data_IF_360299899595
#
_entry.id   IF_360299899595
#
_cell.length_a   1.000
_cell.length_b   1.000
_cell.length_c   1.000
_cell.angle_alpha   90.00
_cell.angle_beta   90.00
_cell.angle_gamma   90.00
#
_symmetry.space_group_name_H-M   'P 1'
#
loop_
_entity.id
_entity.type
_entity.pdbx_description
1 polymer ?
#
# COMPACT_ATOMS: atom_id res chain seq x y z
N UNK A 1 1.64 26.17 6.32
CA UNK A 1 1.17 24.96 6.08
C UNK A 1 2.14 24.35 5.16
N UNK A 2 2.05 23.14 5.61
CA UNK A 2 3.24 21.73 5.17
C UNK A 2 3.14 20.73 5.10
N UNK A 3 3.54 19.47 4.68
CA UNK A 3 3.35 18.15 4.07
C UNK A 3 4.39 17.57 4.81
N UNK A 4 4.56 16.37 5.37
CA UNK A 4 5.96 15.62 5.75
C UNK A 4 5.41 14.08 5.36
N UNK A 5 6.08 13.26 5.69
CA UNK A 5 6.37 12.02 5.74
C UNK A 5 6.94 11.30 7.29
N UNK A 6 6.64 10.44 7.79
CA UNK A 6 7.18 9.49 9.17
C UNK A 6 6.74 7.99 9.10
N UNK A 7 7.22 7.28 9.65
CA UNK A 7 7.05 6.27 10.47
C UNK A 7 6.16 6.19 11.59
N UNK A 8 4.65 5.67 11.48
CA UNK A 8 3.72 5.41 12.56
C UNK A 8 4.41 5.21 13.81
N UNK A 9 5.39 4.42 14.17
CA UNK A 9 6.20 4.69 15.17
C UNK A 9 6.67 5.97 16.08
N UNK A 10 6.58 6.76 15.31
CA UNK A 10 7.43 8.42 15.66
C UNK A 10 6.19 8.98 16.25
N UNK A 11 4.74 8.59 16.34
CA UNK A 11 3.48 9.25 16.04
C UNK A 11 2.92 8.91 17.49
N UNK A 12 2.56 9.87 18.25
CA UNK A 12 1.46 9.46 19.14
C UNK A 12 0.76 10.80 19.11
N UNK A 13 -0.40 11.02 20.05
CA UNK A 13 -1.49 11.84 20.07
C UNK A 13 -0.83 13.61 20.73
N UNK A 14 0.43 13.48 21.17
CA UNK A 14 0.92 15.10 21.53
C UNK A 14 1.98 15.14 20.59
N UNK A 15 2.51 14.53 20.01
CA UNK A 15 3.43 14.76 18.51
C UNK A 15 2.40 14.94 17.35
N UNK A 16 0.82 14.41 17.18
CA UNK A 16 0.23 14.82 16.77
C UNK A 16 -0.56 16.29 16.30
N UNK A 17 -0.79 16.52 17.68
CA UNK A 17 -1.51 17.62 17.73
C UNK A 17 -0.73 18.80 17.91
N UNK A 18 0.53 18.65 18.09
CA UNK A 18 1.69 19.58 17.71
C UNK A 18 2.38 19.79 16.44
N UNK A 19 2.13 18.69 15.73
CA UNK A 19 2.03 18.70 14.30
C UNK A 19 1.05 19.72 13.59
N UNK A 20 -0.45 19.03 14.07
CA UNK A 20 -1.56 20.43 13.60
C UNK A 20 -1.48 21.67 13.94
N UNK A 21 -1.10 22.31 15.34
CA UNK A 21 -0.82 23.69 15.68
C UNK A 21 0.20 24.35 14.60
N UNK A 22 0.99 23.52 14.43
CA UNK A 22 2.05 23.78 13.43
C UNK A 22 1.77 24.02 12.15
N UNK A 23 0.40 23.73 11.33
CA UNK A 23 0.00 23.60 10.23
C UNK A 23 0.59 22.24 9.39
N UNK A 24 0.70 21.40 9.95
CA UNK A 24 0.85 20.24 8.25
C UNK A 24 -0.44 19.96 8.42
N UNK A 25 -0.77 20.09 6.78
CA UNK A 25 -2.05 19.60 6.19
C UNK A 25 -1.94 18.38 5.39
N UNK A 26 -1.02 17.63 5.71
CA UNK A 26 -1.03 16.22 5.57
C UNK A 26 0.17 15.55 5.60
N UNK A 27 -0.17 14.33 6.11
CA UNK A 27 1.12 13.56 6.71
C UNK A 27 0.89 12.24 6.12
N UNK A 28 2.32 12.09 5.37
CA UNK A 28 2.47 10.39 4.48
C UNK A 28 3.13 9.26 5.99
N UNK A 29 2.59 8.33 6.04
CA UNK A 29 2.77 7.09 6.58
C UNK A 29 2.91 5.69 5.79
N UNK A 30 4.07 5.04 6.00
CA UNK A 30 4.52 3.71 5.22
C UNK A 30 3.36 2.91 5.97
N UNK A 31 2.34 2.56 5.35
CA UNK A 31 1.62 1.23 5.79
C UNK A 31 1.90 -0.26 5.27
N UNK A 32 2.26 -0.45 4.24
CA UNK A 32 2.98 -1.29 3.32
C UNK A 32 2.50 -2.23 2.79
N UNK A 33 1.71 -2.88 3.82
CA UNK A 33 0.82 -3.97 3.78
C UNK A 33 -0.28 -3.96 4.63
N UNK A 34 -1.63 -4.38 4.50
CA UNK A 34 -2.46 -4.54 5.99
C UNK A 34 -2.17 -5.86 6.67
N UNK A 35 -1.60 -6.98 5.87
CA UNK A 35 -1.24 -8.68 6.43
C UNK A 35 -0.16 -7.71 7.43
N UNK A 36 -0.52 -8.84 8.68
CA UNK A 36 0.38 -8.77 9.81
C UNK A 36 1.64 -9.94 9.35
N UNK A 37 1.60 -11.08 8.27
CA UNK A 37 2.26 -11.89 7.94
C UNK A 37 3.29 -11.04 7.13
N UNK A 38 2.46 -10.39 6.61
CA UNK A 38 3.65 -9.16 5.29
C UNK A 38 4.32 -8.43 5.78
N UNK A 39 3.94 -7.59 7.21
CA UNK A 39 4.85 -6.60 7.77
C UNK A 39 5.82 -7.57 8.50
N UNK A 40 5.65 -8.19 9.67
CA UNK A 40 6.53 -9.28 10.00
C UNK A 40 7.79 -9.73 9.05
N UNK A 41 7.16 -10.35 7.82
CA UNK A 41 8.38 -10.86 6.86
C UNK A 41 9.07 -9.32 6.40
N UNK A 42 8.91 -8.29 6.09
CA UNK A 42 9.44 -6.96 5.82
C UNK A 42 10.40 -6.48 7.04
N UNK A 43 9.79 -6.81 8.59
CA UNK A 43 10.66 -6.33 9.82
C UNK A 43 10.10 -4.89 10.09
N UNK A 44 8.97 -5.05 9.46
CA UNK A 44 8.34 -3.29 9.83
C UNK A 44 8.17 -2.69 11.53
N UNK A 45 8.00 -3.93 12.49
CA UNK A 45 7.87 -3.80 13.47
C UNK A 45 7.13 -2.76 14.14
N UNK A 46 5.20 -3.04 12.90
CA UNK A 46 4.20 -2.54 13.34
C UNK A 46 3.29 -3.59 13.31
N UNK A 47 2.22 -3.16 13.57
CA UNK A 47 1.02 -3.89 13.16
C UNK A 47 -0.24 -3.17 12.60
N UNK A 48 -0.85 -3.72 12.29
CA UNK A 48 -1.79 -2.87 11.09
C UNK A 48 -2.58 -2.46 11.47
N UNK A 49 -3.27 -3.22 12.62
CA UNK A 49 -4.25 -2.40 14.10
C UNK A 49 -4.07 -1.15 14.21
N UNK A 50 -2.26 -0.58 14.60
CA UNK A 50 -1.45 0.61 15.58
C UNK A 50 -1.91 1.15 14.05
N UNK A 51 -1.35 0.96 13.10
CA UNK A 51 -1.57 2.09 11.85
C UNK A 51 -2.72 2.46 11.51
N UNK A 52 -4.00 1.76 11.76
CA UNK A 52 -5.21 2.19 11.30
C UNK A 52 -5.59 3.56 12.34
N UNK A 53 -5.57 2.84 13.65
CA UNK A 53 -5.84 3.89 14.86
C UNK A 53 -4.52 5.27 15.02
N UNK A 54 -3.76 5.31 14.04
CA UNK A 54 -2.70 6.23 14.15
C UNK A 54 -3.45 7.05 12.89
N UNK A 55 -3.49 6.38 11.51
CA UNK A 55 -4.15 7.13 10.63
C UNK A 55 -5.80 8.10 11.17
N UNK A 56 -6.36 7.30 12.31
CA UNK A 56 -7.71 7.64 12.59
C UNK A 56 -6.99 8.75 13.34
N UNK A 57 -6.24 8.84 14.28
CA UNK A 57 -5.94 9.95 15.11
C UNK A 57 -5.57 11.62 13.91
N UNK A 58 -4.58 11.38 12.99
CA UNK A 58 -4.54 12.02 12.32
C UNK A 58 -5.72 12.78 11.87
N UNK A 59 -6.68 12.09 11.00
CA UNK A 59 -8.07 12.58 10.58
C UNK A 59 -8.72 13.59 11.98
N UNK A 60 -8.42 12.84 12.86
CA UNK A 60 -9.46 13.87 13.94
C UNK A 60 -8.87 15.30 14.05
N UNK A 61 -7.33 14.74 14.29
CA UNK A 61 -7.02 16.24 14.46
C UNK A 61 -6.70 17.27 13.18
N UNK A 62 -7.71 16.52 11.96
CA UNK A 62 -7.69 17.24 10.71
C UNK A 62 -6.31 17.39 9.82
N UNK A 63 -6.10 16.23 10.22
CA UNK A 63 -4.48 16.06 8.87
C UNK A 63 -4.82 15.21 8.30
N UNK A 64 -4.87 15.83 6.76
CA UNK A 64 -5.08 14.52 5.94
C UNK A 64 -4.03 13.32 5.30
N UNK A 65 -4.52 12.13 5.31
CA UNK A 65 -3.22 11.27 5.45
C UNK A 65 -3.09 10.51 4.47
N UNK A 66 -2.03 10.49 3.54
CA UNK A 66 -1.30 9.71 2.49
C UNK A 66 -0.98 8.73 2.96
N UNK A 67 -0.89 7.38 2.37
CA UNK A 67 -0.38 6.04 2.50
C UNK A 67 0.35 5.34 1.68
N UNK A 68 1.38 4.83 1.91
CA UNK A 68 2.30 3.69 0.86
C UNK A 68 1.71 2.31 0.91
N UNK A 69 1.50 1.75 0.08
CA UNK A 69 1.45 0.38 -0.09
C UNK A 69 1.88 -0.45 -1.13
N UNK A 70 2.99 -1.12 -0.60
CA UNK A 70 3.68 -2.45 -1.46
C UNK A 70 2.83 -3.80 -1.96
N UNK A 71 3.27 -4.36 -3.56
CA UNK A 71 2.60 -5.52 -3.52
C UNK A 71 3.83 -6.41 -4.12
N UNK A 72 3.85 -7.49 -4.27
CA UNK A 72 4.84 -8.28 -4.92
C UNK A 72 6.11 -8.44 -3.69
N UNK A 73 5.72 -8.49 -2.35
CA UNK A 73 6.48 -9.10 -1.45
C UNK A 73 7.00 -10.47 -1.51
N UNK A 74 8.07 -10.98 -1.26
CA UNK A 74 8.01 -12.84 -0.66
C UNK A 74 6.80 -13.20 -0.68
N UNK A 75 6.63 -14.60 -0.98
CA UNK A 75 5.83 -14.68 0.19
C UNK A 75 4.19 -14.42 0.21
N UNK A 76 3.51 -13.18 -0.80
CA UNK A 76 2.42 -12.53 -0.68
C UNK A 76 1.36 -13.47 -1.33
N UNK A 77 0.32 -13.87 -0.76
CA UNK A 77 -0.88 -14.41 -1.35
C UNK A 77 -2.00 -13.53 -1.01
N UNK A 78 -3.29 -14.24 -2.09
CA UNK A 78 -4.57 -13.38 -2.35
C UNK A 78 -4.78 -13.05 -1.12
N UNK A 79 -5.00 -13.89 0.20
CA UNK A 79 -5.35 -13.43 1.48
C UNK A 79 -5.06 -12.40 2.21
N UNK A 80 -3.54 -12.23 1.34
CA UNK A 80 -2.47 -10.75 1.96
C UNK A 80 -2.90 -9.62 1.72
N UNK A 81 -3.34 -10.03 0.27
CA UNK A 81 -4.13 -8.69 -0.52
C UNK A 81 -5.35 -8.44 -0.11
N UNK A 82 -6.28 -9.43 0.13
CA UNK A 82 -7.49 -9.31 0.84
C UNK A 82 -7.34 -8.42 2.01
N UNK A 83 -6.44 -8.57 3.19
CA UNK A 83 -5.73 -7.80 4.61
C UNK A 83 -5.74 -6.58 4.15
N UNK A 84 -5.01 -6.60 3.10
CA UNK A 84 -4.46 -5.05 2.82
C UNK A 84 -5.58 -4.28 2.45
N UNK A 85 -6.73 -4.71 1.67
CA UNK A 85 -7.79 -4.06 0.99
C UNK A 85 -8.54 -4.07 2.22
N UNK A 86 -9.25 -5.03 3.05
CA UNK A 86 -9.78 -4.37 4.45
C UNK A 86 -9.55 -3.44 5.45
N UNK A 87 -7.40 -3.49 5.36
CA UNK A 87 -6.98 -2.56 6.19
C UNK A 87 -7.39 -1.16 5.29
N UNK A 88 -7.19 -1.01 4.13
CA UNK A 88 -7.31 0.40 3.74
C UNK A 88 -8.76 0.87 3.49
N UNK A 89 -9.57 0.14 3.71
CA UNK A 89 -11.40 0.35 3.29
C UNK A 89 -11.58 0.69 4.91
N UNK A 90 -11.22 0.16 6.09
CA UNK A 90 -11.57 0.61 6.85
C UNK A 90 -10.74 1.73 7.56
N UNK A 91 -9.41 2.25 7.43
CA UNK A 91 -8.63 3.15 7.96
C UNK A 91 -9.08 4.26 6.90
N UNK A 92 -9.58 4.16 5.74
CA UNK A 92 -9.93 5.48 4.80
C UNK A 92 -9.17 6.31 4.23
N UNK A 93 -7.70 6.39 3.92
CA UNK A 93 -6.32 7.13 4.25
C UNK A 93 -7.12 8.22 2.68
N UNK A 94 -6.76 9.07 2.70
CA UNK A 94 -7.04 10.59 1.58
C UNK A 94 -6.47 10.47 0.49
N UNK A 95 -5.13 9.90 0.73
CA UNK A 95 -4.58 9.95 -0.72
C UNK A 95 -3.41 8.19 -0.51
N UNK A 96 -3.45 7.64 -1.46
CA UNK A 96 -2.91 6.55 -1.98
C UNK A 96 -1.93 6.07 -2.80
N UNK A 97 -0.51 5.86 -2.38
CA UNK A 97 0.24 5.50 -2.96
C UNK A 97 0.55 3.88 -3.35
N UNK A 98 0.94 3.33 -4.42
CA UNK A 98 1.20 1.99 -4.20
C UNK A 98 2.37 1.91 -5.03
N UNK A 99 3.48 1.10 -4.79
CA UNK A 99 4.57 0.34 -5.40
C UNK A 99 4.55 -0.91 -5.81
N UNK A 100 5.62 -2.03 -6.48
CA UNK A 100 5.62 -3.06 -6.77
C UNK A 100 7.04 -3.33 -5.79
N UNK A 101 7.31 -4.22 -5.01
CA UNK A 101 8.31 -4.26 -4.28
C UNK A 101 8.94 -4.80 -5.26
N UNK A 102 10.68 -3.86 -5.18
CA UNK A 102 11.85 -4.23 -5.76
C UNK A 102 13.15 -4.48 -4.77
N UNK A 103 13.79 -5.30 -5.20
CA UNK A 103 15.42 -5.72 -4.34
C UNK A 103 16.05 -4.51 -4.20
N UNK A 104 16.29 -4.10 -3.60
CA UNK A 104 17.09 -3.03 -3.32
C UNK A 104 18.81 -3.59 -2.99
N UNK A 105 19.81 -3.15 -3.94
CA UNK A 105 21.05 -3.79 -3.21
C UNK A 105 21.69 -3.66 -2.50
N UNK A 106 22.45 -4.53 -1.08
CA UNK A 106 22.83 -3.90 0.21
C UNK A 106 22.05 -4.24 1.09
N UNK A 107 20.67 -4.52 0.48
CA UNK A 107 19.54 -4.88 1.85
C UNK A 107 19.74 -6.39 1.97
N UNK A 108 19.20 -6.72 3.48
CA UNK A 108 18.79 -8.19 3.89
C UNK A 108 17.73 -8.68 2.67
N UNK A 109 16.39 -7.91 2.10
CA UNK A 109 15.81 -8.42 1.58
C UNK A 109 16.25 -8.74 0.24
N UNK A 110 17.66 -7.92 -0.27
CA UNK A 110 17.96 -8.37 -1.74
C UNK A 110 18.61 -10.09 -1.40
N UNK A 111 19.35 -10.09 -0.27
CA UNK A 111 20.47 -10.99 -0.29
C UNK A 111 19.21 -12.51 -0.05
N UNK A 112 18.20 -12.34 0.75
CA UNK A 112 17.03 -13.14 0.74
C UNK A 112 16.22 -13.49 -0.76
N UNK A 113 16.17 -12.71 -1.65
CA UNK A 113 15.59 -12.94 -3.21
C UNK A 113 16.63 -13.30 -4.29
N UNK A 114 17.88 -13.03 -3.43
CA UNK A 114 19.44 -13.01 -5.00
C UNK A 114 18.80 -13.98 -5.95
N UNK A 115 18.58 -15.07 -5.49
CA UNK A 115 18.57 -16.46 -6.61
C UNK A 115 17.35 -16.07 -7.25
N UNK A 116 16.18 -15.03 -6.83
CA UNK A 116 15.37 -15.08 -7.85
C UNK A 116 14.83 -13.46 -8.33
N UNK A 117 15.87 -12.75 -8.63
CA UNK A 117 16.44 -11.25 -8.80
C UNK A 117 16.01 -11.60 -10.90
N UNK A 118 15.51 -10.81 -11.28
CA UNK A 118 15.62 -10.55 -12.63
C UNK A 118 15.90 -9.16 -12.68
N UNK A 119 17.39 -8.87 -13.64
CA UNK A 119 17.33 -7.32 -13.81
C UNK A 119 16.73 -7.31 -15.56
N UNK A 120 15.39 -6.31 -15.27
CA UNK A 120 15.01 -5.96 -16.41
C UNK A 120 15.47 -4.69 -17.58
N UNK A 121 16.44 -4.31 -16.83
CA UNK A 121 17.37 -3.17 -17.96
C UNK A 121 19.12 -3.25 -18.26
N UNK A 122 19.48 -2.63 -19.38
CA UNK A 122 20.85 -3.00 -19.25
C UNK A 122 22.11 -2.63 -18.29
N UNK A 123 22.63 -3.07 -17.54
CA UNK A 123 23.56 -2.62 -16.73
C UNK A 123 23.64 -1.57 -16.46
N UNK A 124 24.20 -0.83 -17.47
CA UNK A 124 24.91 0.75 -17.50
C UNK A 124 23.77 1.32 -17.42
N UNK A 125 22.16 1.29 -17.79
CA UNK A 125 21.16 2.04 -17.68
C UNK A 125 20.42 1.51 -16.42
N UNK A 126 20.34 0.43 -15.45
CA UNK A 126 19.67 -0.44 -14.27
C UNK A 126 20.12 0.53 -13.09
N UNK A 127 19.25 0.79 -12.39
CA UNK A 127 18.67 0.92 -10.91
C UNK A 127 18.18 -0.03 -10.25
N UNK A 128 18.29 0.41 -9.26
CA UNK A 128 17.51 -1.02 -7.89
C UNK A 128 16.09 -0.88 -8.66
N UNK A 129 15.15 -0.29 -8.99
CA UNK A 129 13.93 0.18 -9.04
C UNK A 129 13.63 -1.36 -10.71
N UNK A 130 14.98 -1.53 -11.30
CA UNK A 130 14.24 -2.35 -12.69
C UNK A 130 14.58 -3.83 -11.81
N UNK A 131 15.02 -3.80 -10.91
CA UNK A 131 15.05 -5.12 -9.97
C UNK A 131 13.86 -5.96 -10.23
N UNK A 132 13.36 -6.44 -10.40
CA UNK A 132 12.01 -8.08 -10.13
C UNK A 132 12.34 -9.08 -9.90
N UNK A 133 11.67 -9.31 -9.27
CA UNK A 133 11.87 -11.21 -8.76
C UNK A 133 10.69 -12.46 -9.54
N UNK A 134 11.42 -13.32 -9.27
CA UNK A 134 10.63 -14.43 -10.20
C UNK A 134 8.98 -14.59 -9.55
N UNK A 135 8.85 -14.58 -8.63
CA UNK A 135 7.78 -14.74 -7.73
C UNK A 135 6.38 -13.80 -7.98
N UNK A 136 7.09 -12.71 -8.33
CA UNK A 136 6.38 -11.52 -8.76
C UNK A 136 5.42 -11.37 -9.93
N UNK A 137 4.20 -10.99 -9.94
CA UNK A 137 2.79 -11.09 -10.67
C UNK A 137 3.28 -10.04 -12.09
N UNK A 138 2.50 -10.00 -13.12
CA UNK A 138 2.45 -9.18 -14.26
C UNK A 138 2.09 -7.84 -13.97
N UNK A 139 2.76 -7.23 -14.40
CA UNK A 139 2.08 -5.48 -14.43
C UNK A 139 0.80 -5.41 -14.31
N UNK A 140 0.24 -6.42 -15.26
CA UNK A 140 -1.78 -6.03 -15.28
C UNK A 140 -1.73 -6.65 -14.49
N UNK A 141 -1.39 -7.29 -13.63
CA UNK A 141 -2.13 -7.88 -12.36
C UNK A 141 -2.28 -7.17 -11.18
N UNK A 142 -0.50 -6.58 -10.72
CA UNK A 142 -0.24 -4.90 -9.99
C UNK A 142 -1.75 -3.88 -10.60
N UNK A 143 -1.94 -3.24 -11.77
CA UNK A 143 -2.51 -2.62 -12.13
C UNK A 143 -4.01 -2.69 -11.87
N UNK A 144 -4.87 -3.98 -11.74
CA UNK A 144 -5.86 -4.14 -11.13
C UNK A 144 -5.80 -4.61 -9.70
N UNK A 145 -4.72 -4.71 -9.24
CA UNK A 145 -4.97 -4.99 -7.46
C UNK A 145 -5.21 -3.44 -6.90
N UNK A 146 -4.22 -2.61 -7.13
CA UNK A 146 -3.71 -0.92 -7.30
C UNK A 146 -5.37 -0.64 -7.71
N UNK A 147 -6.33 -0.79 -8.85
CA UNK A 147 -7.46 -0.57 -9.07
C UNK A 147 -8.89 -1.17 -7.86
N UNK A 148 -8.69 -2.21 -7.16
CA UNK A 148 -9.01 -2.90 -6.23
C UNK A 148 -9.15 -2.08 -5.14
N UNK A 149 -7.61 -1.71 -4.78
CA UNK A 149 -7.35 -1.03 -3.73
C UNK A 149 -8.32 0.13 -3.64
N UNK A 150 -8.41 1.13 -4.47
CA UNK A 150 -8.26 2.24 -4.62
C UNK A 150 -10.08 2.20 -4.37
N UNK A 151 -10.96 1.10 -4.66
CA UNK A 151 -12.26 0.92 -4.80
C UNK A 151 -12.53 1.14 -3.49
N UNK A 152 -11.72 -0.05 -2.54
CA UNK A 152 -11.92 -0.07 -1.10
C UNK A 152 -12.17 0.86 -0.48
N UNK A 153 -11.00 2.10 -0.69
CA UNK A 153 -10.93 3.58 -0.03
C UNK A 153 -12.02 4.19 -0.85
N UNK A 154 -12.36 4.50 -1.62
CA UNK A 154 -13.52 4.81 -2.22
C UNK A 154 -14.68 4.50 -1.57
N UNK A 155 -15.10 3.50 -1.55
CA UNK A 155 -16.34 2.62 -1.47
C UNK A 155 -16.86 3.13 0.14
N UNK A 156 -15.49 3.15 1.02
CA UNK A 156 -16.05 3.09 2.32
C UNK A 156 -15.94 4.48 2.62
N UNK A 157 -15.42 5.74 2.16
CA UNK A 157 -15.93 6.68 2.51
C UNK A 157 -16.68 7.63 1.71
N UNK A 158 -17.27 7.07 0.39
CA UNK A 158 -18.71 7.24 -0.35
C UNK A 158 -20.08 6.53 0.94
N UNK A 159 -19.60 5.80 1.87
CA UNK A 159 -20.42 5.01 2.99
C UNK A 159 -20.67 5.70 3.74
N UNK A 160 -19.79 6.31 4.17
CA UNK A 160 -19.66 7.75 5.01
C UNK A 160 -19.90 9.22 5.00
N UNK A 161 -20.11 9.09 3.59
CA UNK A 161 -20.45 10.69 3.26
C UNK A 161 -22.04 10.11 2.63
N UNK A 162 -22.85 9.05 2.77
CA UNK A 162 -23.83 8.77 2.28
C UNK A 162 -23.90 9.04 0.95
N UNK A 163 -23.16 8.77 0.07
CA UNK A 163 -23.36 8.99 -1.10
C UNK A 163 -23.93 7.32 -2.22
N UNK A 164 -24.82 7.16 -2.49
CA UNK A 164 -25.04 6.52 -3.03
C UNK A 164 -24.55 6.16 -4.11
N UNK A 165 -24.50 7.18 -5.35
CA UNK A 165 -23.95 7.31 -6.31
C UNK A 165 -22.43 6.30 -6.72
N UNK A 166 -21.50 7.27 -5.86
CA UNK A 166 -20.45 7.08 -5.02
C UNK A 166 -20.19 5.26 -4.54
N UNK A 167 -21.09 5.04 -3.90
CA UNK A 167 -20.88 3.85 -3.34
C UNK A 167 -20.87 2.66 -4.88
N UNK A 168 -21.73 3.08 -5.60
CA UNK A 168 -22.27 2.12 -6.59
C UNK A 168 -20.98 1.95 -7.53
N UNK A 169 -20.56 3.10 -7.80
CA UNK A 169 -19.45 3.52 -8.60
C UNK A 169 -17.80 2.52 -8.24
N UNK A 170 -18.16 3.01 -6.94
CA UNK A 170 -16.60 2.07 -6.44
C UNK A 170 -17.09 0.48 -6.29
N UNK A 171 -18.09 0.01 -6.23
CA UNK A 171 -18.60 -1.53 -6.23
C UNK A 171 -18.15 -2.17 -7.81
N UNK A 172 -18.96 -1.20 -9.07
CA UNK A 172 -18.59 -1.49 -10.51
C UNK A 172 -17.13 -1.48 -10.33
N UNK A 173 -15.92 -0.52 -9.92
CA UNK A 173 -14.77 -0.60 -10.00
C UNK A 173 -14.50 -1.51 -9.63
N UNK A 174 -14.49 -2.04 -8.25
CA UNK A 174 -14.14 -3.39 -7.14
C UNK A 174 -14.38 -4.27 -8.03
N UNK A 175 -15.72 -4.71 -8.45
CA UNK A 175 -15.73 -6.22 -9.64
C UNK A 175 -14.94 -6.11 -10.48
N UNK A 176 -15.12 -5.01 -11.54
CA UNK A 176 -13.98 -5.11 -12.87
C UNK A 176 -12.43 -5.31 -12.23
N UNK A 177 -11.93 -4.62 -11.27
CA UNK A 177 -10.97 -4.73 -10.65
C UNK A 177 -10.50 -6.23 -9.91
N UNK A 178 -11.46 -6.82 -9.37
CA UNK A 178 -11.43 -7.91 -8.83
C UNK A 178 -11.20 -9.36 -10.14
N UNK A 179 -12.22 -9.33 -11.03
CA UNK A 179 -12.50 -9.94 -12.25
C UNK A 179 -10.84 -9.72 -12.81
N UNK A 180 -10.48 -8.73 -13.51
CA UNK A 180 -9.09 -8.33 -14.21
C UNK A 180 -7.49 -9.09 -13.21
N UNK A 181 -7.53 -8.96 -11.71
CA UNK A 181 -6.60 -9.70 -10.80
C UNK A 181 -6.84 -11.01 -11.04
N UNK A 182 -8.01 -11.82 -10.86
CA UNK A 182 -8.62 -12.98 -11.10
C UNK A 182 -7.71 -13.62 -12.78
N UNK A 183 -8.32 -12.60 -13.56
CA UNK A 183 -7.45 -13.26 -14.97
C UNK A 183 -6.37 -13.15 -15.19
N UNK A 184 -5.63 -12.45 -14.22
CA UNK A 184 -4.18 -12.25 -14.96
C UNK A 184 -3.50 -12.88 -13.87
N UNK A 185 -4.24 -13.62 -12.68
CA UNK A 185 -3.41 -14.22 -11.60
C UNK A 185 -2.10 -15.12 -12.17
N UNK A 186 -2.33 -16.19 -13.06
CA UNK A 186 -1.73 -17.09 -13.88
C UNK A 186 -0.67 -16.62 -15.22
N UNK A 187 -0.84 -14.94 -15.39
CA UNK A 187 0.05 -14.48 -16.29
C UNK A 187 1.42 -14.82 -15.83
N UNK A 188 2.44 -14.55 -16.47
CA UNK A 188 3.94 -14.82 -16.75
C UNK A 188 3.77 -13.15 -15.88
N UNK A 189 5.18 -13.06 -14.33
CA UNK A 189 5.84 -12.08 -14.36
C UNK A 189 6.61 -11.69 -14.91
N UNK A 190 7.49 -10.98 -14.47
CA UNK A 190 8.71 -10.24 -15.12
C UNK A 190 9.36 -11.20 -15.91
N UNK A 191 10.09 -11.27 -16.74
CA UNK A 191 10.86 -12.15 -17.71
C UNK A 191 12.36 -11.16 -18.14
#
# INVERSE_FOLDING_TARGET
>A
PFETITREDRLNEETIGILAEMGCYRLWVGAESGSQKILDAMDRRTDAERMRRIIALLQQHGIRVGTFIMFGYAGETWEDLDATHAHLAESRPDDLLTTVTYPIKGTPYYEEVASAIITTSAWSESSDADNATRFQKSATFYFFTKLWMISGVRRAQARVARLAAGQLKALLLAAFARTGMYLTWRLPGPS
#
